data_IF_400712423880
#
_entry.id   IF_400712423880
#
_cell.length_a   1.000
_cell.length_b   1.000
_cell.length_c   1.000
_cell.angle_alpha   90.00
_cell.angle_beta   90.00
_cell.angle_gamma   90.00
#
_symmetry.space_group_name_H-M   'P 1'
#
loop_
_entity.id
_entity.type
_entity.pdbx_description
1 polymer ?
#
# COMPACT_ATOMS: atom_id res chain seq x y z
N UNK A 1 8.93 3.80 5.59
CA UNK A 1 8.32 2.70 3.87
C UNK A 1 6.87 3.41 4.24
N UNK A 2 6.18 3.14 5.44
CA UNK A 2 4.63 3.60 5.09
C UNK A 2 4.63 4.94 4.04
N UNK A 3 5.05 5.61 5.48
CA UNK A 3 4.69 7.33 4.93
C UNK A 3 5.25 7.67 3.78
N UNK A 4 6.21 7.01 3.17
CA UNK A 4 6.93 7.91 2.12
C UNK A 4 6.21 6.90 0.81
N UNK A 5 5.11 5.84 0.77
CA UNK A 5 4.06 5.35 0.06
C UNK A 5 3.04 6.91 0.04
N UNK A 6 2.56 6.77 0.74
CA UNK A 6 1.51 7.60 1.05
C UNK A 6 1.61 9.48 0.49
N UNK A 7 3.22 9.67 0.90
CA UNK A 7 3.62 11.10 0.02
C UNK A 7 3.69 10.71 -0.80
N UNK A 8 4.25 9.44 -2.30
CA UNK A 8 4.47 9.39 -3.14
C UNK A 8 2.92 9.22 -3.80
N UNK A 9 1.87 8.70 -3.59
CA UNK A 9 0.53 8.57 -3.66
C UNK A 9 -0.18 9.95 -3.80
N UNK A 10 0.18 11.28 -2.96
CA UNK A 10 -0.24 12.43 -2.39
C UNK A 10 0.31 12.74 -3.60
N UNK A 11 1.51 12.78 -3.86
CA UNK A 11 2.18 13.43 -5.24
C UNK A 11 1.97 13.16 -6.86
N UNK A 12 1.50 11.39 -6.88
CA UNK A 12 0.89 10.96 -8.34
C UNK A 12 -0.30 11.28 -8.54
N UNK A 13 -1.22 11.48 -7.31
CA UNK A 13 -2.80 12.57 -7.45
C UNK A 13 -2.19 13.84 -8.04
N UNK A 14 -1.23 14.43 -7.41
CA UNK A 14 -1.04 16.15 -7.86
C UNK A 14 -0.76 15.74 -9.67
N UNK A 15 -0.43 14.86 -9.74
CA UNK A 15 -0.07 14.65 -11.65
C UNK A 15 -1.47 13.70 -12.50
N UNK A 16 -2.57 13.80 -11.78
CA UNK A 16 -3.71 13.38 -12.29
C UNK A 16 -3.92 11.72 -12.46
N UNK A 17 -2.94 10.79 -11.61
CA UNK A 17 -3.39 9.58 -11.75
C UNK A 17 -4.30 8.93 -11.26
N UNK A 18 -5.06 8.24 -11.76
CA UNK A 18 -6.16 6.98 -11.11
C UNK A 18 -5.62 6.63 -10.06
N UNK A 19 -6.44 7.01 -8.82
CA UNK A 19 -6.54 6.22 -7.29
C UNK A 19 -6.01 4.69 -7.27
N UNK A 20 -6.91 4.52 -8.03
CA UNK A 20 -6.91 2.65 -7.97
C UNK A 20 -5.27 1.89 -8.79
N UNK A 21 -4.68 2.77 -9.46
CA UNK A 21 -3.34 2.42 -9.32
C UNK A 21 -2.18 3.09 -8.78
N UNK A 22 -2.73 3.91 -8.35
CA UNK A 22 -1.52 4.25 -7.11
C UNK A 22 -2.00 3.56 -5.89
N UNK A 23 -2.60 2.72 -5.54
CA UNK A 23 -3.50 2.05 -4.31
C UNK A 23 -2.87 0.71 -5.06
N UNK A 24 -2.39 0.50 -6.00
CA UNK A 24 -1.68 -1.07 -6.48
C UNK A 24 -0.36 -0.77 -6.26
N UNK A 25 0.18 0.30 -6.95
CA UNK A 25 1.91 0.56 -6.71
C UNK A 25 1.95 0.19 -5.11
N UNK A 26 1.16 0.72 -4.21
CA UNK A 26 1.74 0.71 -3.09
C UNK A 26 1.75 -0.22 -1.81
N UNK A 27 0.30 -1.01 -2.77
CA UNK A 27 0.05 -2.30 -2.02
C UNK A 27 1.38 -2.99 -3.08
N UNK A 28 2.26 -3.05 -3.61
CA UNK A 28 3.41 -3.90 -4.01
C UNK A 28 4.31 -3.85 -3.34
N UNK A 29 4.26 -2.35 -3.22
CA UNK A 29 6.02 -1.81 -2.13
C UNK A 29 5.74 -2.63 -0.66
N UNK A 30 4.75 -2.43 -0.23
CA UNK A 30 4.20 -2.60 1.23
C UNK A 30 4.27 -4.94 0.73
N UNK A 31 3.50 -5.69 0.26
CA UNK A 31 4.16 -7.13 0.50
C UNK A 31 5.45 -7.16 0.17
N UNK A 32 6.07 -6.65 -0.54
CA UNK A 32 7.69 -6.82 -0.05
C UNK A 32 8.72 -6.63 0.92
N UNK A 33 7.85 -5.12 1.57
CA UNK A 33 8.51 -5.47 2.87
C UNK A 33 7.74 -5.84 3.86
N UNK A 34 6.59 -6.24 3.89
CA UNK A 34 6.09 -7.45 5.05
C UNK A 34 6.39 -8.61 5.06
N UNK A 35 6.59 -9.10 3.64
CA UNK A 35 7.10 -10.51 3.21
C UNK A 35 8.57 -10.73 4.00
N UNK A 36 9.23 -9.60 3.61
CA UNK A 36 11.07 -9.47 3.97
C UNK A 36 10.68 -9.91 5.87
N UNK A 37 10.45 -9.05 6.20
CA UNK A 37 10.12 -9.02 8.11
C UNK A 37 9.67 -10.84 8.18
N UNK A 38 8.54 -10.89 7.42
CA UNK A 38 7.61 -12.29 8.39
C UNK A 38 9.32 -13.40 7.83
N UNK A 39 9.36 -13.37 6.66
CA UNK A 39 10.93 -14.51 6.38
C UNK A 39 12.26 -14.42 7.17
N UNK A 40 12.92 -13.16 7.59
CA UNK A 40 13.47 -13.30 8.81
C UNK A 40 13.20 -13.28 9.96
N UNK A 41 11.54 -13.46 10.19
CA UNK A 41 11.67 -13.80 11.64
C UNK A 41 11.01 -15.22 12.02
N UNK A 42 10.46 -15.93 11.17
CA UNK A 42 10.67 -17.23 10.92
C UNK A 42 11.85 -18.19 10.78
N UNK A 43 12.92 -17.44 9.99
CA UNK A 43 14.18 -18.13 10.02
C UNK A 43 14.75 -18.34 11.86
N UNK A 44 14.41 -16.89 12.27
CA UNK A 44 15.17 -16.43 13.62
C UNK A 44 13.72 -17.14 15.28
N UNK A 45 12.80 -17.67 14.91
CA UNK A 45 11.78 -18.75 15.77
C UNK A 45 12.29 -19.78 15.45
N UNK A 46 12.71 -20.83 14.50
CA UNK A 46 12.79 -21.73 13.81
C UNK A 46 13.86 -22.56 15.00
N UNK A 47 15.03 -22.03 15.49
CA UNK A 47 15.99 -23.01 16.38
C UNK A 47 15.13 -22.58 17.97
N UNK A 48 14.36 -21.50 18.18
CA UNK A 48 13.58 -21.61 19.35
C UNK A 48 12.14 -22.72 19.37
N UNK A 49 12.05 -22.89 18.14
CA UNK A 49 10.76 -24.66 17.94
C UNK A 49 11.61 -25.42 18.18
N UNK A 50 12.38 -25.59 17.79
CA UNK A 50 13.91 -27.16 17.83
C UNK A 50 14.12 -27.47 18.86
N UNK A 51 14.34 -26.40 19.54
CA UNK A 51 15.40 -26.15 21.06
C UNK A 51 14.95 -27.49 21.39
N UNK A 52 15.71 -27.74 22.57
CA UNK A 52 16.25 -29.58 23.10
C UNK A 52 17.17 -29.13 24.64
N UNK A 53 16.71 -29.86 25.82
CA UNK A 53 17.23 -30.02 26.90
C UNK A 53 16.27 -28.97 27.74
N UNK A 54 16.78 -28.31 28.62
CA UNK A 54 16.55 -27.53 29.73
C UNK A 54 15.78 -26.34 29.24
N UNK A 55 14.60 -26.58 29.73
CA UNK A 55 13.57 -25.21 29.13
C UNK A 55 13.01 -25.24 27.85
N UNK A 56 13.11 -26.70 27.26
CA UNK A 56 12.73 -26.75 25.76
C UNK A 56 11.39 -26.32 25.77
N UNK A 57 10.79 -27.35 26.72
CA UNK A 57 9.25 -27.03 26.79
C UNK A 57 8.50 -25.58 26.84
N UNK A 58 9.43 -24.74 27.66
CA UNK A 58 9.19 -23.47 27.43
C UNK A 58 8.99 -22.34 26.42
N UNK A 59 10.59 -22.80 25.57
CA UNK A 59 11.21 -22.47 24.58
C UNK A 59 10.25 -22.61 22.96
N UNK A 60 9.89 -23.70 22.93
CA UNK A 60 8.85 -24.28 22.05
C UNK A 60 7.61 -23.46 21.94
N UNK A 61 6.96 -23.46 23.18
CA UNK A 61 5.74 -22.68 23.53
C UNK A 61 5.36 -21.69 22.79
N UNK A 62 6.53 -20.73 23.01
CA UNK A 62 6.53 -19.34 22.99
C UNK A 62 6.77 -19.53 21.44
N UNK A 63 8.08 -20.24 20.86
CA UNK A 63 8.29 -20.00 19.58
C UNK A 63 7.28 -20.40 18.68
N UNK A 64 6.24 -21.37 19.22
CA UNK A 64 4.75 -22.09 18.11
C UNK A 64 3.84 -21.28 17.81
N UNK A 65 3.63 -20.38 19.60
CA UNK A 65 2.81 -19.32 19.67
C UNK A 65 2.90 -17.84 18.60
N UNK A 66 4.16 -17.97 18.43
CA UNK A 66 4.77 -16.21 17.86
C UNK A 66 4.64 -16.93 16.46
N UNK A 67 5.38 -17.61 15.87
CA UNK A 67 5.55 -18.27 14.73
C UNK A 67 3.96 -18.51 13.98
N UNK A 68 2.52 -19.10 14.54
CA UNK A 68 1.81 -19.05 14.13
C UNK A 68 0.92 -17.70 14.34
N UNK A 69 1.11 -16.81 15.28
CA UNK A 69 0.58 -15.44 15.38
C UNK A 69 1.17 -14.65 14.08
N UNK A 70 2.72 -14.81 13.85
CA UNK A 70 3.38 -13.99 12.77
C UNK A 70 2.15 -14.68 11.55
N UNK A 71 1.85 -16.13 11.60
CA UNK A 71 1.66 -16.11 10.18
C UNK A 71 0.09 -15.79 9.85
N UNK A 72 -0.41 -15.49 10.71
CA UNK A 72 -2.08 -15.35 10.67
C UNK A 72 -2.08 -13.69 10.83
N UNK A 73 -1.02 -12.89 11.17
CA UNK A 73 -0.97 -11.45 11.22
C UNK A 73 -0.48 -10.98 9.68
N UNK A 74 0.61 -11.77 8.82
CA UNK A 74 0.83 -11.64 7.66
C UNK A 74 0.10 -11.60 6.19
N UNK A 75 -1.15 -13.02 6.79
CA UNK A 75 -2.01 -13.66 5.84
C UNK A 75 -3.02 -12.00 5.59
N UNK A 76 -3.65 -11.79 7.55
CA UNK A 76 -4.99 -10.65 7.86
C UNK A 76 -4.29 -9.50 7.23
N UNK A 77 -3.30 -9.36 7.63
CA UNK A 77 -2.39 -7.85 7.14
C UNK A 77 -1.99 -7.45 5.63
N UNK A 78 -1.80 -8.80 4.86
CA UNK A 78 -1.77 -8.14 3.21
C UNK A 78 -3.32 -8.32 2.48
N UNK A 79 -4.40 -8.53 3.24
CA UNK A 79 -5.77 -8.96 2.71
C UNK A 79 -6.01 -7.03 3.44
N UNK A 80 -5.93 -7.56 4.67
CA UNK A 80 -6.82 -6.19 5.27
C UNK A 80 -6.46 -4.63 4.50
N UNK A 81 -5.05 -4.39 5.33
CA UNK A 81 -4.13 -3.19 4.59
C UNK A 81 -5.14 -2.62 3.63
N UNK A 82 -4.69 -3.15 2.23
CA UNK A 82 -5.21 -2.60 1.24
C UNK A 82 -6.30 -2.52 0.98
N UNK A 83 -7.63 -3.40 1.69
CA UNK A 83 -8.46 -3.22 1.65
C UNK A 83 -9.53 -1.91 2.89
N UNK A 84 -9.04 -1.65 3.69
CA UNK A 84 -8.88 -0.95 5.11
C UNK A 84 -8.26 0.75 3.93
N UNK A 85 -7.39 0.59 3.14
CA UNK A 85 -6.75 1.61 2.41
C UNK A 85 -7.89 2.37 1.54
N UNK A 86 -8.20 1.43 0.80
CA UNK A 86 -9.19 1.85 -0.39
C UNK A 86 -11.21 2.31 0.03
N UNK A 87 -11.23 1.50 1.52
CA UNK A 87 -12.59 2.02 2.05
C UNK A 87 -12.04 3.47 2.77
N UNK A 88 -11.07 3.88 3.67
CA UNK A 88 -10.55 4.98 3.68
C UNK A 88 -10.61 6.63 2.68
N UNK A 89 -10.18 5.70 1.63
CA UNK A 89 -10.06 6.92 0.07
C UNK A 89 -11.32 6.98 0.06
N UNK A 90 -12.33 6.03 -0.55
CA UNK A 90 -13.70 5.89 -0.40
C UNK A 90 -14.28 7.05 0.17
N UNK A 91 -14.60 6.61 1.94
CA UNK A 91 -14.88 7.40 2.45
C UNK A 91 -14.34 8.98 2.37
N UNK A 92 -13.06 9.21 2.36
CA UNK A 92 -12.78 10.74 2.09
C UNK A 92 -13.15 11.73 0.99
N UNK A 93 -13.67 10.57 -0.70
CA UNK A 93 -13.57 11.00 -1.39
C UNK A 93 -15.04 12.08 -1.46
N UNK A 94 -16.29 10.60 -0.53
CA UNK A 94 -17.41 11.08 -0.50
C UNK A 94 -17.81 12.50 0.47
N UNK A 95 -16.57 12.43 1.69
CA UNK A 95 -17.04 13.48 2.82
C UNK A 95 -16.31 14.70 1.97
N UNK A 96 -15.04 14.74 0.63
CA UNK A 96 -14.61 15.97 -0.08
C UNK A 96 -16.14 16.48 -0.83
N UNK A 97 -16.95 15.60 -1.72
CA UNK A 97 -18.04 15.84 -2.39
C UNK A 97 -19.20 17.01 -1.89
N UNK A 98 -18.81 17.23 -0.45
CA UNK A 98 -19.86 18.57 -0.48
C UNK A 98 -19.30 20.02 -0.36
N UNK A 99 -17.29 19.74 -1.06
CA UNK A 99 -16.57 21.00 -0.75
C UNK A 99 -16.41 20.86 -2.17
N UNK A 100 -16.76 20.91 -2.89
CA UNK A 100 -15.78 21.04 -4.62
C UNK A 100 -17.47 20.90 -5.36
N UNK A 101 -18.19 22.50 -5.07
CA UNK A 101 -19.02 22.67 -6.42
C UNK A 101 -18.29 24.10 -6.88
N UNK A 102 -17.96 23.21 -8.29
CA UNK A 102 -17.50 24.24 -9.40
C UNK A 102 -17.66 23.43 -10.40
N UNK A 103 -19.13 23.86 -11.15
CA UNK A 103 -19.02 22.78 -12.36
C UNK A 103 -18.60 23.70 -13.70
N UNK A 104 -18.89 22.81 -15.05
CA UNK A 104 -18.33 23.33 -16.46
C UNK A 104 -17.00 22.73 -16.77
N UNK A 105 -16.58 21.97 -17.65
CA UNK A 105 -17.44 21.72 -18.93
C UNK A 105 -16.24 22.29 -20.21
N UNK A 106 -15.74 21.46 -20.87
CA UNK A 106 -15.27 21.32 -21.95
C UNK A 106 -14.55 20.33 -22.74
N UNK A 107 -14.19 19.34 -23.14
CA UNK A 107 -14.79 18.73 -24.59
C UNK A 107 -14.43 20.31 -25.40
N UNK A 108 -13.27 19.85 -26.43
CA UNK A 108 -12.52 20.00 -27.35
C UNK A 108 -11.91 19.18 -28.15
N UNK A 109 -12.12 18.18 -29.14
CA UNK A 109 -11.52 17.69 -29.76
C UNK A 109 -10.88 19.15 -31.30
N UNK A 110 -10.11 18.18 -31.15
CA UNK A 110 -9.55 18.68 -32.88
C UNK A 110 -9.18 20.49 -33.36
N UNK A 111 -8.54 20.67 -34.47
CA UNK A 111 -7.17 20.76 -34.65
C UNK A 111 -7.03 22.42 -35.60
N UNK A 112 -6.22 23.24 -35.26
CA UNK A 112 -5.69 24.40 -35.97
C UNK A 112 -4.23 24.19 -36.67
N UNK A 113 -4.27 24.03 -38.06
CA UNK A 113 -3.23 24.42 -38.86
C UNK A 113 -3.44 25.89 -38.89
N UNK A 114 -2.14 26.40 -39.83
CA UNK A 114 -1.87 27.41 -40.31
C UNK A 114 -1.66 28.64 -39.67
N UNK A 115 -1.16 29.65 -39.93
CA UNK A 115 -0.23 30.01 -40.48
C UNK A 115 0.85 31.08 -39.94
N UNK A 116 2.33 31.12 -40.39
CA UNK A 116 3.16 32.41 -40.76
C UNK A 116 3.57 33.09 -39.31
N UNK A 117 4.82 32.76 -38.75
CA UNK A 117 5.64 34.26 -38.87
C UNK A 117 6.98 33.77 -39.09
N UNK A 118 7.53 33.66 -40.43
CA UNK A 118 8.59 34.57 -41.17
C UNK A 118 8.72 35.78 -40.90
N UNK A 119 9.86 36.14 -40.39
CA UNK A 119 10.85 37.53 -40.46
C UNK A 119 12.33 37.17 -39.25
N UNK A 120 13.00 37.19 -39.72
CA UNK A 120 14.60 37.36 -39.28
C UNK A 120 15.17 37.03 -38.25
#
# INVERSE_FOLDING_TARGET
NAILIVEFARARRMDGMAIVDAAREGASRRFRAVMMTAVSFIIGVLPMMLATGAGAQSRRIIGTTVFSGMLVATVVGIVFIPALFVLFQRLREWGHGLTDSSPTAHSASAPEKSASRHRR
#
